data_IF_485337667053
#
_entry.id   IF_485337667053
#
_cell.length_a   1.000
_cell.length_b   1.000
_cell.length_c   1.000
_cell.angle_alpha   90.00
_cell.angle_beta   90.00
_cell.angle_gamma   90.00
#
_symmetry.space_group_name_H-M   'P 1'
#
loop_
_entity.id
_entity.type
_entity.pdbx_description
1 polymer ?
#
# COMPACT_ATOMS: atom_id res chain seq x y z
N UNK A 1 -3.94 -22.84 20.75
CA UNK A 1 -3.70 -21.44 20.07
C UNK A 1 -2.30 -21.57 19.39
N UNK A 2 -2.16 -22.14 18.28
CA UNK A 2 -0.38 -22.30 17.30
C UNK A 2 -0.25 -21.26 17.32
N UNK A 3 1.56 -20.88 17.27
CA UNK A 3 2.01 -19.96 16.87
C UNK A 3 2.17 -19.70 15.71
N UNK A 4 1.68 -20.28 14.46
CA UNK A 4 1.04 -20.13 13.50
C UNK A 4 0.02 -19.12 13.18
N UNK A 5 -1.12 -19.22 14.07
CA UNK A 5 -1.91 -18.69 13.68
C UNK A 5 -1.68 -16.95 14.16
N UNK A 6 -1.19 -16.51 15.37
CA UNK A 6 -0.34 -15.28 15.91
C UNK A 6 0.62 -14.78 14.58
N UNK A 7 1.40 -15.46 13.75
CA UNK A 7 2.06 -14.90 12.60
C UNK A 7 1.46 -14.41 11.58
N UNK A 8 0.14 -14.99 11.46
CA UNK A 8 -0.56 -14.83 10.37
C UNK A 8 -1.23 -13.34 10.57
N UNK A 9 -2.01 -12.83 12.24
CA UNK A 9 -2.51 -11.92 12.48
C UNK A 9 -1.44 -11.02 12.91
N UNK A 10 0.09 -11.14 12.82
CA UNK A 10 0.94 -10.42 12.92
C UNK A 10 0.86 -9.84 11.45
N UNK A 11 0.73 -10.35 10.85
CA UNK A 11 1.62 -10.63 9.04
C UNK A 11 0.24 -9.46 8.71
N UNK A 12 -0.97 -9.75 9.21
CA UNK A 12 -2.04 -8.86 8.33
C UNK A 12 -2.07 -7.50 9.54
N UNK A 13 -1.83 -7.34 10.58
CA UNK A 13 -1.50 -6.35 11.64
C UNK A 13 -0.55 -5.16 11.10
N UNK A 14 0.68 -5.93 10.73
CA UNK A 14 1.63 -5.58 10.33
C UNK A 14 1.23 -5.16 8.78
N UNK A 15 0.45 -6.11 7.94
CA UNK A 15 0.04 -5.32 6.43
C UNK A 15 -0.34 -3.69 6.77
N UNK A 16 -1.61 -3.69 7.49
CA UNK A 16 -2.58 -3.30 7.67
C UNK A 16 -1.70 -1.79 8.29
N UNK A 17 -0.58 -2.21 9.10
CA UNK A 17 -0.15 -0.76 9.99
C UNK A 17 0.98 -0.07 8.85
N UNK A 18 2.00 -0.85 8.56
CA UNK A 18 3.37 -0.40 7.43
C UNK A 18 2.57 -0.04 5.77
N UNK A 19 1.12 0.12 5.85
CA UNK A 19 0.98 0.06 4.57
C UNK A 19 1.34 -0.75 3.62
N UNK A 20 1.93 -1.83 3.75
CA UNK A 20 2.46 -2.84 3.04
C UNK A 20 0.92 -3.53 1.64
N UNK A 21 0.14 -3.46 2.19
CA UNK A 21 -1.59 -3.94 1.93
C UNK A 21 -2.15 -2.16 0.83
N UNK A 22 -1.35 -1.04 0.64
CA UNK A 22 -1.89 -0.47 -0.18
C UNK A 22 -1.70 -0.19 -1.30
N UNK A 23 -0.25 -1.61 -1.71
CA UNK A 23 -0.29 -1.83 -3.15
C UNK A 23 -1.46 -2.86 -4.10
N UNK A 24 -1.84 -3.60 -2.88
CA UNK A 24 -3.07 -4.38 -3.21
C UNK A 24 -4.26 -3.88 -3.10
N UNK A 25 -4.68 -3.07 -2.60
CA UNK A 25 -5.66 -2.11 -2.52
C UNK A 25 -5.32 -1.47 -3.38
N UNK A 26 -4.42 -0.87 -3.89
CA UNK A 26 -4.71 0.10 -5.08
C UNK A 26 -4.61 -0.78 -6.22
N UNK A 27 -3.67 -1.80 -6.44
CA UNK A 27 -4.51 -2.98 -7.61
C UNK A 27 -5.93 -3.05 -7.22
N UNK A 28 -6.47 -3.40 -6.58
CA UNK A 28 -8.19 -4.03 -6.40
C UNK A 28 -8.90 -2.59 -6.95
N UNK A 29 -8.56 -1.24 -6.22
CA UNK A 29 -9.14 -0.28 -6.97
C UNK A 29 -9.13 -0.15 -8.55
N UNK A 30 -7.50 -0.18 -8.78
CA UNK A 30 -7.23 -0.49 -10.49
C UNK A 30 -8.28 -1.28 -11.18
N UNK A 31 -8.20 -2.44 -10.86
CA UNK A 31 -9.19 -3.65 -11.52
C UNK A 31 -10.59 -3.18 -11.48
N UNK A 32 -10.87 -2.75 -10.54
CA UNK A 32 -12.36 -2.17 -10.60
C UNK A 32 -12.76 -0.98 -11.31
N UNK A 33 -11.87 0.07 -10.95
CA UNK A 33 -12.06 1.57 -12.20
C UNK A 33 -11.67 1.26 -13.38
N UNK A 34 -10.63 0.71 -13.63
CA UNK A 34 -9.71 0.54 -15.27
C UNK A 34 -9.59 -1.09 -15.44
N UNK A 35 -10.59 -1.82 -15.75
CA UNK A 35 -10.31 -3.26 -16.00
C UNK A 35 -9.80 -3.11 -17.48
N UNK A 36 -8.79 -3.50 -17.28
CA UNK A 36 -7.62 -3.74 -18.62
C UNK A 36 -6.28 -2.85 -19.19
N UNK A 37 -6.29 -1.92 -17.91
CA UNK A 37 -4.80 -1.07 -17.58
C UNK A 37 -3.95 -1.77 -16.84
N UNK A 38 -2.59 -2.05 -17.48
CA UNK A 38 -1.65 -2.83 -16.70
C UNK A 38 -1.25 -1.95 -15.18
N UNK A 39 -1.21 -3.14 -14.22
CA UNK A 39 -0.94 -2.87 -13.15
C UNK A 39 0.10 -2.50 -12.76
N UNK A 40 1.00 -1.23 -12.28
CA UNK A 40 2.28 -0.74 -12.01
C UNK A 40 2.83 -1.54 -11.22
N UNK A 41 4.12 -2.08 -11.03
CA UNK A 41 4.81 -2.62 -10.44
C UNK A 41 4.96 -2.14 -9.07
N UNK A 42 5.13 -3.09 -7.98
CA UNK A 42 4.93 -2.71 -6.16
C UNK A 42 6.26 -1.27 -6.29
N UNK A 43 7.50 -1.12 -6.50
CA UNK A 43 8.28 -0.34 -6.54
C UNK A 43 8.21 0.96 -7.28
N UNK A 44 7.02 0.59 -8.57
CA UNK A 44 6.93 2.02 -9.01
C UNK A 44 5.92 2.86 -8.56
N UNK A 45 4.66 2.48 -7.80
CA UNK A 45 3.82 2.58 -7.28
C UNK A 45 4.48 3.15 -5.75
N UNK A 46 5.50 2.60 -5.21
CA UNK A 46 6.16 3.08 -4.05
C UNK A 46 7.09 4.21 -3.95
N UNK A 47 7.70 4.36 -5.42
CA UNK A 47 8.69 5.28 -5.92
C UNK A 47 7.44 6.84 -6.21
N UNK A 48 6.28 6.44 -6.63
CA UNK A 48 5.31 7.66 -6.93
C UNK A 48 4.72 8.14 -5.79
N UNK A 49 4.44 7.18 -4.59
CA UNK A 49 3.86 7.54 -3.50
C UNK A 49 5.20 8.60 -2.74
N UNK A 50 6.39 7.95 -2.66
CA UNK A 50 7.23 9.12 -2.11
C UNK A 50 7.62 10.43 -3.00
N UNK A 51 7.32 10.11 -3.90
CA UNK A 51 7.62 11.33 -5.42
C UNK A 51 6.52 12.19 -4.64
N UNK A 52 5.30 11.66 -4.51
CA UNK A 52 3.91 12.55 -3.68
C UNK A 52 4.42 13.37 -2.94
N UNK A 53 4.36 12.26 -1.86
CA UNK A 53 5.06 13.07 -0.63
C UNK A 53 6.16 13.83 -0.36
N UNK A 54 7.44 13.54 -0.96
CA UNK A 54 8.39 14.60 -1.50
C UNK A 54 7.63 15.96 -2.14
N UNK A 55 6.82 15.86 -3.19
CA UNK A 55 6.36 17.01 -3.89
C UNK A 55 5.23 17.87 -2.93
N UNK A 56 4.72 17.10 -2.80
CA UNK A 56 3.61 17.62 -1.29
C UNK A 56 3.79 17.47 0.03
N UNK A 57 4.44 17.93 0.30
CA UNK A 57 5.01 17.69 1.47
C UNK A 57 3.71 18.61 2.62
N UNK A 58 3.10 17.49 2.91
CA UNK A 58 2.32 17.95 3.87
C UNK A 58 2.98 18.77 5.18
N UNK A 59 3.93 19.75 5.52
CA UNK A 59 4.12 20.56 6.43
C UNK A 59 3.32 21.55 6.60
N UNK A 60 2.05 21.23 7.52
CA UNK A 60 1.49 22.30 7.56
C UNK A 60 1.91 22.97 8.85
N UNK A 61 2.79 23.36 8.46
CA UNK A 61 3.40 25.21 8.81
C UNK A 61 2.45 26.00 8.97
N UNK A 62 2.00 25.99 10.64
CA UNK A 62 1.09 27.11 11.16
C UNK A 62 0.15 27.67 10.45
#
# INVERSE_FOLDING_TARGET
MTLLDMSRSLRWFWSGVTGADAYDRYCAHLQRVHPGCPLPTKSDFWREKYAEMERNPKSRCC
#
